data_IF_790300600446
#
_entry.id   IF_790300600446
#
_cell.length_a   1.000
_cell.length_b   1.000
_cell.length_c   1.000
_cell.angle_alpha   90.00
_cell.angle_beta   90.00
_cell.angle_gamma   90.00
#
_symmetry.space_group_name_H-M   'P 1'
#
loop_
_entity.id
_entity.type
_entity.pdbx_description
1 polymer ?
#
# COMPACT_ATOMS: atom_id res chain seq x y z
N UNK A 1 -5.78 17.04 -24.60
CA UNK A 1 -6.01 16.01 -24.08
C UNK A 1 -4.49 15.88 -23.90
N UNK A 2 -3.24 16.20 -24.02
CA UNK A 2 -1.95 16.10 -23.38
C UNK A 2 -1.96 16.41 -22.08
N UNK A 3 -2.55 17.84 -21.79
CA UNK A 3 -2.10 18.44 -20.65
C UNK A 3 -3.45 17.46 -19.28
N UNK A 4 -4.71 17.36 -20.01
CA UNK A 4 -5.51 16.32 -19.02
C UNK A 4 -4.84 15.03 -18.50
N UNK A 5 -4.55 14.18 -19.80
CA UNK A 5 -3.56 13.12 -19.37
C UNK A 5 -2.34 12.96 -18.15
N UNK A 6 -1.46 14.03 -18.02
CA UNK A 6 -0.77 14.38 -17.14
C UNK A 6 -1.30 14.69 -16.00
N UNK A 7 -2.32 15.55 -15.80
CA UNK A 7 -3.11 15.93 -14.60
C UNK A 7 -3.53 14.49 -14.24
N UNK A 8 -4.23 13.51 -15.05
CA UNK A 8 -4.47 12.60 -13.82
C UNK A 8 -3.57 11.65 -13.68
N UNK A 9 -2.20 11.16 -14.74
CA UNK A 9 -1.20 11.04 -13.83
C UNK A 9 -0.61 10.75 -12.53
N UNK A 10 -0.49 12.10 -12.35
CA UNK A 10 -0.06 12.80 -11.21
C UNK A 10 -1.01 12.59 -10.10
N UNK A 11 -2.21 12.31 -10.06
CA UNK A 11 -3.83 12.03 -9.20
C UNK A 11 -3.02 10.98 -8.54
N UNK A 12 -2.89 10.01 -9.71
CA UNK A 12 -2.26 8.33 -9.55
C UNK A 12 -1.45 7.94 -9.42
N UNK A 13 -0.73 8.85 -9.42
CA UNK A 13 0.88 8.63 -8.47
C UNK A 13 0.42 9.06 -7.48
N UNK A 14 -0.29 9.73 -6.76
CA UNK A 14 0.03 10.57 -5.14
C UNK A 14 -0.79 9.29 -4.68
N UNK A 15 -1.94 9.26 -5.55
CA UNK A 15 -2.80 7.96 -4.56
C UNK A 15 -2.03 6.41 -4.26
N UNK A 16 -0.68 6.31 -5.67
CA UNK A 16 -0.30 5.30 -5.42
C UNK A 16 0.74 4.78 -4.20
N UNK A 17 1.47 6.60 -4.03
CA UNK A 17 2.19 7.05 -2.87
C UNK A 17 1.37 6.89 -1.52
N UNK A 18 0.12 7.51 -1.29
CA UNK A 18 -0.39 7.32 0.07
C UNK A 18 -1.00 5.80 -0.02
N UNK A 19 -1.11 5.08 -0.92
CA UNK A 19 -1.12 3.24 -0.42
C UNK A 19 -0.10 2.31 -0.32
N UNK A 20 1.15 3.07 -0.73
CA UNK A 20 2.34 2.34 -0.21
C UNK A 20 2.46 2.99 1.04
N UNK A 21 2.70 4.32 1.35
CA UNK A 21 2.62 4.71 2.80
C UNK A 21 2.13 4.17 4.00
N UNK A 22 0.69 3.92 3.71
CA UNK A 22 -0.23 2.87 4.60
C UNK A 22 -0.12 1.83 4.78
N UNK A 23 0.43 1.22 3.60
CA UNK A 23 1.19 -0.29 3.61
C UNK A 23 2.50 -0.45 4.52
N UNK A 24 3.18 0.68 4.35
CA UNK A 24 4.58 0.59 4.96
C UNK A 24 4.07 1.07 6.84
N UNK A 25 3.02 1.98 6.57
CA UNK A 25 3.18 2.43 8.29
C UNK A 25 2.32 0.98 8.78
N UNK A 26 1.43 0.34 8.31
CA UNK A 26 0.78 -1.03 9.05
C UNK A 26 1.76 -1.74 9.29
N UNK A 27 3.03 -2.08 8.55
CA UNK A 27 4.28 -3.20 8.74
C UNK A 27 4.90 -2.69 9.93
N UNK A 28 5.14 -1.27 9.87
CA UNK A 28 6.14 -0.70 10.99
C UNK A 28 4.96 -0.92 12.47
N UNK A 29 3.92 -0.95 12.27
CA UNK A 29 2.89 -1.04 13.59
C UNK A 29 2.91 -2.61 13.62
N UNK A 30 3.28 -3.63 12.73
CA UNK A 30 2.89 -5.06 13.25
C UNK A 30 4.72 -5.08 13.58
N UNK A 31 5.65 -4.93 12.79
CA UNK A 31 6.75 -4.75 14.06
C UNK A 31 7.02 -4.23 15.12
N UNK A 32 6.52 -3.37 15.06
CA UNK A 32 6.14 -2.92 16.63
C UNK A 32 5.61 -3.50 17.69
N UNK A 33 4.48 -3.94 17.44
CA UNK A 33 3.62 -5.38 18.18
C UNK A 33 4.16 -7.00 18.54
N UNK A 34 5.41 -6.94 17.42
CA UNK A 34 5.83 -8.39 17.59
C UNK A 34 6.79 -8.40 18.14
N UNK A 35 8.08 -6.77 18.37
CA UNK A 35 8.59 -6.69 19.25
C UNK A 35 8.26 -6.55 20.93
N UNK A 36 7.38 -6.05 21.08
CA UNK A 36 6.68 -5.83 22.11
C UNK A 36 6.49 -7.10 22.88
N UNK A 37 5.92 -7.75 22.22
CA UNK A 37 5.76 -9.36 22.80
C UNK A 37 6.68 -10.01 23.02
N UNK A 38 7.65 -9.97 22.40
CA UNK A 38 9.37 -10.59 22.52
C UNK A 38 9.68 -10.09 24.41
N UNK A 39 9.24 -8.56 24.65
CA UNK A 39 9.56 -8.23 25.33
C UNK A 39 8.55 -8.48 26.71
N UNK A 40 7.31 -7.99 26.72
CA UNK A 40 6.27 -8.26 27.84
C UNK A 40 5.70 -9.40 28.04
N UNK A 41 5.85 -11.05 27.48
CA UNK A 41 5.54 -12.07 27.35
C UNK A 41 3.44 -12.15 27.36
N UNK A 42 3.25 -11.05 26.45
CA UNK A 42 1.62 -10.52 26.16
C UNK A 42 1.80 -11.76 24.91
N UNK A 43 0.67 -12.46 24.55
CA UNK A 43 0.12 -13.30 24.05
C UNK A 43 -0.27 -12.08 22.30
N UNK A 44 0.43 -11.71 21.76
CA UNK A 44 -0.27 -11.63 20.42
C UNK A 44 -1.47 -12.08 20.11
N UNK A 45 -2.48 -11.05 19.60
CA UNK A 45 -3.67 -12.10 18.61
C UNK A 45 -3.18 -12.33 16.84
N UNK A 46 -2.46 -13.67 17.07
CA UNK A 46 -2.03 -13.55 15.77
C UNK A 46 -2.60 -13.54 14.47
N UNK A 47 -3.91 -13.61 14.71
CA UNK A 47 -4.95 -13.30 13.89
C UNK A 47 -4.96 -11.55 13.02
N UNK A 48 -5.34 -11.35 14.41
CA UNK A 48 -4.68 -9.38 14.10
C UNK A 48 -3.03 -9.19 13.12
N UNK A 49 -2.51 -9.97 13.54
CA UNK A 49 -1.05 -9.26 12.60
C UNK A 49 -1.35 -10.13 11.71
N UNK A 50 -2.07 -11.62 11.24
CA UNK A 50 -1.92 -12.38 9.67
C UNK A 50 -3.00 -11.11 8.78
N UNK A 51 -4.32 -10.43 9.67
CA UNK A 51 -4.68 -9.16 9.21
C UNK A 51 -4.39 -8.11 8.94
N UNK A 52 -3.44 -7.48 9.24
CA UNK A 52 -2.56 -6.17 9.44
C UNK A 52 -1.69 -6.66 8.09
N UNK A 53 -0.81 -7.95 7.95
CA UNK A 53 -0.16 -8.22 7.07
C UNK A 53 -0.88 -7.91 5.91
N UNK A 54 -1.84 -9.29 5.53
CA UNK A 54 -3.08 -9.61 4.88
C UNK A 54 -3.33 -7.86 3.95
N UNK A 55 -3.77 -6.92 5.21
CA UNK A 55 -4.01 -5.18 4.81
C UNK A 55 -3.03 -4.44 3.91
N UNK A 56 -1.84 -4.99 4.66
CA UNK A 56 -0.68 -4.15 3.97
C UNK A 56 -0.67 -4.65 2.63
N UNK A 57 -0.39 -6.20 1.93
CA UNK A 57 -0.01 -6.82 0.71
C UNK A 57 -1.24 -5.88 0.27
N UNK A 58 -2.73 -6.37 0.44
CA UNK A 58 -3.45 -5.58 -0.36
C UNK A 58 -3.51 -4.24 -0.87
N UNK A 59 -3.09 -3.06 -0.01
CA UNK A 59 -2.70 -2.25 -0.13
C UNK A 59 -1.47 -1.86 -1.24
N UNK A 60 -0.52 -2.53 -1.47
CA UNK A 60 0.23 -2.92 -2.19
C UNK A 60 0.01 -3.13 -3.67
N UNK A 61 -0.86 -3.90 -3.58
CA UNK A 61 -0.81 -4.67 -4.88
C UNK A 61 -1.98 -3.95 -5.36
N UNK A 62 -3.09 -3.15 -4.83
CA UNK A 62 -3.92 -2.11 -5.37
C UNK A 62 -2.87 -0.77 -6.00
N UNK A 63 -2.21 -0.86 -5.47
CA UNK A 63 -1.17 0.14 -6.09
C UNK A 63 -0.42 0.00 -7.12
N UNK A 64 0.37 -1.18 -7.34
CA UNK A 64 0.66 -1.86 -8.47
C UNK A 64 -0.53 -1.88 -9.74
N UNK A 65 -1.44 -2.76 -8.98
CA UNK A 65 -2.63 -2.54 -9.83
C UNK A 65 -2.69 -1.30 -10.76
N UNK A 66 -3.25 -0.30 -9.79
CA UNK A 66 -3.09 1.38 -10.79
C UNK A 66 -2.28 2.09 -11.34
N UNK A 67 -0.81 1.52 -11.02
CA UNK A 67 0.03 2.16 -11.72
C UNK A 67 0.23 1.43 -13.19
N UNK A 68 0.08 -0.09 -12.97
CA UNK A 68 0.04 -0.70 -14.12
C UNK A 68 -1.03 -0.56 -15.17
N UNK A 69 -2.28 -0.05 -14.63
CA UNK A 69 -3.19 0.37 -15.56
C UNK A 69 -3.13 2.33 -15.35
N UNK A 70 -2.15 2.75 -14.92
CA UNK A 70 -1.86 4.22 -15.39
C UNK A 70 -0.94 4.09 -16.93
N UNK A 71 0.26 3.11 -16.56
CA UNK A 71 1.21 2.65 -17.75
C UNK A 71 0.58 2.55 -18.80
N UNK A 72 -0.57 1.31 -18.79
CA UNK A 72 -1.19 0.72 -19.95
C UNK A 72 -2.02 2.32 -20.77
N UNK A 73 -2.45 3.24 -20.01
CA UNK A 73 -3.01 4.30 -20.47
C UNK A 73 -2.41 5.24 -21.35
N UNK A 74 -0.68 5.39 -20.81
CA UNK A 74 0.15 6.05 -21.42
C UNK A 74 0.83 5.31 -22.44
N UNK A 75 0.78 4.21 -22.73
CA UNK A 75 1.58 3.81 -23.63
C UNK A 75 0.41 3.22 -24.71
N UNK A 76 -0.94 2.86 -24.64
CA UNK A 76 -2.19 2.47 -25.73
C UNK A 76 -3.01 3.71 -25.66
N UNK A 77 -2.55 4.71 -25.06
CA UNK A 77 -3.47 6.00 -25.61
C UNK A 77 -4.48 5.97 -26.26
N UNK A 78 -5.72 5.56 -25.32
CA UNK A 78 -7.16 5.80 -25.37
C UNK A 78 -7.40 6.68 -24.09
#
# INVERSE_FOLDING_TARGET
>A
MGAMTMKSLAVTLEECEQLLDCSRSIMTLVEVVLLSDLDEGSRSAPQLILNAIAGARHLADEAHRRAEGALDRLVHGR
#
